data_IF_498121241298
#
_entry.id   IF_498121241298
#
_cell.length_a   1.000
_cell.length_b   1.000
_cell.length_c   1.000
_cell.angle_alpha   90.00
_cell.angle_beta   90.00
_cell.angle_gamma   90.00
#
_symmetry.space_group_name_H-M   'P 1'
#
loop_
_entity.id
_entity.type
_entity.pdbx_description
1 polymer ?
#
# COMPACT_ATOMS: atom_id res chain seq x y z
N UNK A 1 53.15 48.39 3.46
CA UNK A 1 54.15 47.51 4.14
C UNK A 1 53.57 46.70 5.14
N UNK A 2 53.88 45.62 4.91
CA UNK A 2 53.72 44.61 6.18
C UNK A 2 52.24 44.14 6.70
N UNK A 3 51.82 43.38 6.80
CA UNK A 3 51.72 41.92 7.05
C UNK A 3 51.27 41.96 8.84
N UNK A 4 49.80 40.79 8.49
CA UNK A 4 50.10 39.65 9.20
C UNK A 4 48.80 39.20 9.33
N UNK A 5 49.04 37.86 9.00
CA UNK A 5 47.66 36.60 9.25
C UNK A 5 48.32 35.49 10.05
N UNK A 6 47.03 35.17 11.33
CA UNK A 6 47.72 34.30 12.22
C UNK A 6 47.65 33.21 12.22
N UNK A 7 48.97 32.45 12.65
CA UNK A 7 49.08 30.95 12.40
C UNK A 7 47.52 30.42 13.41
N UNK A 8 47.69 29.24 12.87
CA UNK A 8 46.84 28.07 13.62
C UNK A 8 47.88 26.56 13.19
N UNK A 9 48.35 26.02 14.46
CA UNK A 9 49.22 24.91 14.07
C UNK A 9 49.25 23.42 13.63
N UNK A 10 49.77 22.69 12.73
CA UNK A 10 49.26 21.61 12.17
C UNK A 10 50.64 20.52 12.40
N UNK A 11 50.29 19.93 13.22
CA UNK A 11 51.78 18.82 13.82
C UNK A 11 51.50 17.74 12.61
N UNK A 12 53.39 17.52 12.00
CA UNK A 12 53.59 17.01 10.57
C UNK A 12 54.08 15.14 11.56
N UNK A 13 53.40 13.71 10.84
CA UNK A 13 54.52 13.07 10.92
C UNK A 13 54.80 12.41 9.14
N UNK A 14 56.33 11.87 9.70
CA UNK A 14 57.18 11.65 8.73
C UNK A 14 56.14 10.27 7.92
N UNK A 15 56.35 10.22 6.25
CA UNK A 15 56.22 9.17 5.48
C UNK A 15 57.45 8.83 4.89
N UNK A 16 58.55 8.34 4.79
CA UNK A 16 59.77 8.27 3.89
C UNK A 16 58.88 7.26 3.05
N UNK A 17 59.67 7.68 1.72
CA UNK A 17 59.40 7.44 0.55
C UNK A 17 60.58 6.46 -0.21
N UNK A 18 61.20 5.40 -0.44
CA UNK A 18 62.66 4.39 -0.59
C UNK A 18 61.70 4.02 -2.67
N UNK A 19 62.84 4.79 -3.62
CA UNK A 19 63.53 3.70 -4.36
C UNK A 19 62.58 3.71 -6.07
N UNK A 20 63.75 4.67 -6.86
CA UNK A 20 63.42 4.27 -8.29
C UNK A 20 63.66 2.89 -8.58
N UNK A 21 63.15 2.07 -9.16
CA UNK A 21 63.78 1.30 -10.43
C UNK A 21 63.07 1.64 -12.01
N UNK A 22 64.15 0.89 -12.70
CA UNK A 22 64.06 1.58 -13.84
C UNK A 22 63.29 0.82 -15.10
N UNK A 23 62.97 1.78 -16.52
CA UNK A 23 61.92 0.53 -17.33
C UNK A 23 62.85 0.22 -18.08
N UNK A 24 62.85 -1.34 -17.72
CA UNK A 24 63.29 -2.59 -18.87
C UNK A 24 63.01 -3.74 -19.01
N UNK A 25 62.00 -3.91 -17.86
CA UNK A 25 61.21 -5.58 -17.44
C UNK A 25 59.99 -5.63 -18.16
N UNK A 26 59.11 -4.42 -18.63
CA UNK A 26 57.69 -4.69 -18.69
C UNK A 26 57.32 -4.61 -19.91
N UNK A 27 57.69 -5.58 -20.85
CA UNK A 27 57.63 -5.85 -22.08
C UNK A 27 57.23 -7.38 -22.43
N UNK A 28 57.11 -8.13 -21.68
CA UNK A 28 57.09 -9.70 -21.88
C UNK A 28 56.13 -10.46 -21.26
N UNK A 29 55.19 -9.66 -20.58
CA UNK A 29 54.14 -10.50 -19.72
C UNK A 29 52.69 -10.24 -20.41
N UNK A 30 53.00 -8.94 -20.90
CA UNK A 30 50.93 -8.56 -21.66
C UNK A 30 50.41 -9.13 -22.57
N UNK A 31 51.28 -9.94 -23.41
CA UNK A 31 50.17 -10.68 -24.78
C UNK A 31 49.93 -11.65 -24.50
N UNK A 32 49.89 -12.47 -23.33
CA UNK A 32 49.18 -13.94 -22.69
C UNK A 32 47.88 -13.78 -22.08
N UNK A 33 47.32 -12.13 -21.34
CA UNK A 33 46.62 -12.43 -20.25
C UNK A 33 45.57 -11.49 -21.23
N UNK A 34 45.28 -11.12 -22.35
CA UNK A 34 44.62 -10.04 -23.31
C UNK A 34 43.80 -11.17 -24.13
N UNK A 35 44.03 -12.59 -24.51
CA UNK A 35 43.38 -13.28 -25.37
C UNK A 35 42.34 -14.61 -24.11
N UNK A 36 42.52 -14.22 -23.04
CA UNK A 36 42.17 -15.31 -21.81
C UNK A 36 40.85 -14.56 -21.40
N UNK A 37 41.01 -13.20 -21.36
CA UNK A 37 39.60 -12.47 -21.17
C UNK A 37 38.48 -12.53 -22.15
N UNK A 38 38.69 -12.35 -23.39
CA UNK A 38 37.56 -12.69 -24.40
C UNK A 38 36.78 -13.79 -24.52
N UNK A 39 37.59 -15.00 -24.39
CA UNK A 39 37.24 -16.49 -24.24
C UNK A 39 35.80 -16.74 -23.08
N UNK A 40 36.09 -15.73 -22.28
CA UNK A 40 35.41 -16.16 -21.00
C UNK A 40 34.00 -15.35 -20.96
N UNK A 41 34.06 -14.54 -21.13
CA UNK A 41 33.08 -13.34 -21.45
C UNK A 41 31.45 -14.01 -22.51
N UNK A 42 32.41 -14.08 -23.92
CA UNK A 42 31.31 -14.70 -25.03
C UNK A 42 31.02 -16.10 -24.22
N UNK A 43 31.58 -17.29 -24.00
CA UNK A 43 31.20 -18.27 -23.53
C UNK A 43 30.06 -18.15 -22.67
N UNK A 44 30.53 -17.24 -21.41
CA UNK A 44 29.33 -17.32 -20.76
C UNK A 44 28.41 -16.53 -20.47
N UNK A 45 28.23 -15.79 -22.06
CA UNK A 45 26.79 -14.88 -22.43
C UNK A 45 25.73 -16.12 -23.31
N UNK A 46 26.47 -17.13 -23.86
CA UNK A 46 25.96 -17.72 -24.85
C UNK A 46 25.45 -18.98 -24.22
N UNK A 47 25.92 -19.27 -22.62
CA UNK A 47 24.96 -20.36 -22.10
C UNK A 47 24.17 -19.72 -21.12
N UNK A 48 24.67 -18.39 -20.71
CA UNK A 48 22.73 -17.70 -19.75
C UNK A 48 21.66 -17.79 -20.87
N UNK A 49 22.30 -17.18 -22.18
CA UNK A 49 20.71 -17.14 -22.99
C UNK A 49 20.13 -18.01 -23.14
N UNK A 50 20.71 -19.64 -23.50
CA UNK A 50 20.33 -20.96 -23.65
C UNK A 50 19.29 -21.37 -21.88
N UNK A 51 19.72 -20.88 -21.11
CA UNK A 51 19.54 -21.72 -19.65
C UNK A 51 18.36 -20.73 -19.48
N UNK A 52 17.97 -19.45 -19.76
CA UNK A 52 17.44 -18.35 -19.44
C UNK A 52 16.00 -18.38 -20.46
N UNK A 53 16.09 -18.80 -21.63
CA UNK A 53 14.65 -19.49 -22.87
C UNK A 53 14.20 -20.62 -22.64
N UNK A 54 14.76 -21.44 -21.67
CA UNK A 54 14.43 -22.88 -21.90
C UNK A 54 13.69 -23.10 -20.17
N UNK A 55 13.79 -21.75 -19.48
CA UNK A 55 12.96 -21.51 -18.17
C UNK A 55 11.76 -21.08 -18.19
N UNK A 56 11.73 -19.58 -19.01
CA UNK A 56 10.85 -19.00 -19.25
C UNK A 56 9.77 -19.14 -20.16
N UNK A 57 9.64 -20.38 -20.39
CA UNK A 57 8.51 -20.86 -21.42
C UNK A 57 8.17 -22.29 -20.43
N UNK A 58 8.64 -22.66 -19.47
CA UNK A 58 7.87 -23.87 -18.78
C UNK A 58 7.74 -23.17 -17.10
N UNK A 59 6.42 -22.41 -16.97
CA UNK A 59 5.66 -22.46 -15.60
C UNK A 59 4.80 -21.76 -15.78
N UNK A 60 3.88 -21.38 -16.68
CA UNK A 60 2.61 -21.17 -16.20
C UNK A 60 2.05 -22.49 -15.80
N UNK A 61 1.55 -22.10 -14.60
CA UNK A 61 0.68 -23.80 -13.82
C UNK A 61 -0.14 -23.59 -14.94
N UNK A 62 -0.77 -25.40 -15.13
CA UNK A 62 -1.64 -25.38 -15.65
C UNK A 62 -3.05 -25.13 -14.98
N UNK A 63 -3.03 -24.91 -13.61
CA UNK A 63 -3.82 -24.56 -12.81
C UNK A 63 -4.01 -23.17 -12.98
N UNK A 64 -3.48 -21.81 -13.27
CA UNK A 64 -3.35 -20.64 -13.23
C UNK A 64 -3.79 -20.60 -15.03
N UNK A 65 -3.72 -21.04 -15.76
CA UNK A 65 -4.08 -20.97 -17.16
C UNK A 65 -5.47 -21.51 -17.09
N UNK A 66 -5.85 -23.09 -16.80
CA UNK A 66 -7.25 -23.27 -16.39
C UNK A 66 -8.02 -21.98 -15.47
N UNK A 67 -7.42 -20.92 -14.78
CA UNK A 67 -8.43 -20.64 -13.84
C UNK A 67 -8.97 -19.51 -14.45
N UNK A 68 -7.87 -18.86 -15.42
CA UNK A 68 -7.93 -17.44 -15.88
C UNK A 68 -9.12 -18.07 -17.25
N UNK A 69 -8.74 -18.99 -17.88
CA UNK A 69 -9.85 -19.69 -18.95
C UNK A 69 -11.41 -19.83 -18.47
N UNK A 70 -10.99 -20.38 -17.30
CA UNK A 70 -12.62 -20.48 -16.25
C UNK A 70 -13.04 -18.43 -16.39
N UNK A 71 -12.19 -18.09 -15.56
CA UNK A 71 -12.45 -16.73 -14.98
C UNK A 71 -13.46 -16.03 -16.81
N UNK A 72 -12.66 -16.31 -17.49
CA UNK A 72 -12.88 -15.46 -18.79
C UNK A 72 -13.85 -15.80 -19.71
N UNK A 73 -14.54 -17.30 -19.16
CA UNK A 73 -15.71 -17.95 -19.65
C UNK A 73 -16.93 -17.43 -18.98
N UNK A 74 -16.50 -16.90 -17.25
CA UNK A 74 -17.99 -16.84 -16.63
C UNK A 74 -17.68 -15.42 -16.19
N UNK A 75 -16.93 -14.51 -17.06
CA UNK A 75 -17.05 -13.23 -17.69
C UNK A 75 -17.69 -12.81 -18.84
N UNK A 76 -18.38 -14.01 -19.61
CA UNK A 76 -18.40 -13.67 -20.75
C UNK A 76 -19.90 -12.72 -21.18
N UNK A 77 -20.15 -11.88 -21.21
CA UNK A 77 -21.88 -10.74 -21.48
C UNK A 77 -21.43 -9.95 -20.09
N UNK A 78 -20.36 -10.44 -19.09
CA UNK A 78 -20.73 -8.79 -18.40
C UNK A 78 -19.17 -7.80 -18.36
N UNK A 79 -19.86 -7.12 -18.36
CA UNK A 79 -19.22 -5.45 -18.45
C UNK A 79 -17.63 -5.42 -17.59
N UNK A 80 -16.60 -5.07 -18.18
CA UNK A 80 -15.55 -5.04 -17.53
C UNK A 80 -15.38 -3.49 -16.39
N UNK A 81 -15.01 -3.16 -15.39
CA UNK A 81 -14.55 -2.64 -14.33
C UNK A 81 -15.14 -1.20 -15.09
N UNK A 82 -13.89 -0.75 -16.08
CA UNK A 82 -13.78 0.18 -16.79
C UNK A 82 -15.06 0.73 -17.16
N UNK A 83 -15.62 -0.18 -18.35
CA UNK A 83 -16.88 -0.48 -18.44
C UNK A 83 -17.87 0.68 -17.61
N UNK A 84 -17.96 -0.36 -16.49
CA UNK A 84 -19.07 0.26 -15.47
C UNK A 84 -19.05 1.63 -14.81
N UNK A 85 -17.86 1.70 -14.37
CA UNK A 85 -16.94 3.31 -13.89
C UNK A 85 -17.38 4.41 -15.35
N UNK A 86 -17.39 4.16 -16.32
CA UNK A 86 -17.58 4.94 -17.61
C UNK A 86 -19.13 5.25 -17.95
N UNK A 87 -20.08 4.17 -17.88
CA UNK A 87 -21.64 3.99 -17.51
C UNK A 87 -22.00 4.67 -16.44
N UNK A 88 -21.16 4.80 -15.09
CA UNK A 88 -21.75 5.48 -14.01
C UNK A 88 -21.17 6.57 -13.75
N UNK A 89 -20.65 6.94 -14.62
CA UNK A 89 -19.56 8.24 -14.60
C UNK A 89 -18.87 8.81 -13.39
N UNK A 90 -18.14 7.32 -12.78
CA UNK A 90 -17.88 7.49 -11.38
C UNK A 90 -16.06 7.95 -11.72
N UNK A 91 -15.35 9.09 -11.08
CA UNK A 91 -14.44 9.71 -11.10
C UNK A 91 -12.91 8.94 -11.36
N UNK A 92 -13.25 7.31 -10.29
CA UNK A 92 -12.61 6.34 -10.17
C UNK A 92 -11.90 6.11 -11.66
N UNK A 93 -13.00 6.42 -12.59
CA UNK A 93 -11.91 6.42 -13.95
C UNK A 93 -11.27 7.44 -14.73
N UNK A 94 -12.19 8.35 -15.07
CA UNK A 94 -11.78 9.64 -15.33
C UNK A 94 -10.99 10.65 -14.86
N UNK A 95 -10.57 10.49 -14.02
CA UNK A 95 -9.91 11.21 -13.20
C UNK A 95 -8.31 10.87 -12.75
N UNK A 96 -9.23 9.79 -12.03
CA UNK A 96 -7.74 8.45 -11.37
C UNK A 96 -7.47 7.64 -12.12
N UNK A 97 -8.09 6.55 -12.99
CA UNK A 97 -7.64 5.36 -14.06
C UNK A 97 -7.33 4.29 -12.83
N UNK A 98 -8.16 4.38 -11.52
CA UNK A 98 -8.48 3.38 -10.42
C UNK A 98 -8.41 1.76 -11.10
N UNK A 99 -9.22 1.35 -11.96
CA UNK A 99 -9.45 0.35 -12.53
C UNK A 99 -8.69 0.06 -12.98
N UNK A 100 -7.18 -0.08 -12.99
CA UNK A 100 -6.09 -0.48 -13.00
C UNK A 100 -6.08 -1.74 -11.93
N UNK A 101 -5.79 -0.70 -10.79
CA UNK A 101 -6.03 -1.58 -9.77
C UNK A 101 -6.94 -2.22 -9.30
N UNK A 102 -8.26 -1.91 -9.22
CA UNK A 102 -9.04 -2.84 -9.03
C UNK A 102 -9.66 -3.85 -9.68
N UNK A 103 -8.76 -4.06 -10.64
CA UNK A 103 -9.47 -5.37 -11.71
C UNK A 103 -8.25 -6.40 -11.46
N UNK A 104 -7.51 -5.92 -10.73
CA UNK A 104 -6.18 -6.85 -10.13
C UNK A 104 -6.49 -7.23 -9.07
N UNK A 105 -6.73 -6.29 -8.12
CA UNK A 105 -7.41 -7.07 -7.00
C UNK A 105 -8.86 -7.30 -6.46
N UNK A 106 -9.66 -6.95 -7.44
CA UNK A 106 -11.22 -7.39 -6.91
C UNK A 106 -11.88 -8.33 -7.62
N UNK A 107 -11.17 -8.33 -9.08
CA UNK A 107 -11.28 -9.78 -10.07
C UNK A 107 -11.52 -10.86 -9.62
N UNK A 108 -10.15 -11.11 -9.01
CA UNK A 108 -10.83 -13.09 -8.05
C UNK A 108 -12.25 -12.89 -6.93
N UNK A 109 -12.42 -11.63 -6.56
CA UNK A 109 -13.78 -11.55 -5.61
C UNK A 109 -15.06 -11.70 -6.24
N UNK A 110 -15.32 -11.31 -7.61
CA UNK A 110 -15.65 -10.84 -8.47
C UNK A 110 -17.04 -11.98 -8.69
N UNK A 111 -17.27 -13.23 -8.75
CA UNK A 111 -18.19 -14.30 -8.30
C UNK A 111 -17.82 -14.53 -6.79
N UNK A 112 -17.40 -14.09 -5.64
CA UNK A 112 -17.68 -14.60 -4.69
C UNK A 112 -18.99 -14.39 -4.53
N UNK A 113 -19.68 -15.90 -3.89
CA UNK A 113 -20.60 -15.84 -3.34
C UNK A 113 -20.92 -15.30 -1.75
N UNK A 114 -22.08 -14.54 -1.88
CA UNK A 114 -22.30 -14.32 -0.58
C UNK A 114 -20.98 -12.98 -0.17
N UNK A 115 -20.57 -11.95 -1.25
CA UNK A 115 -19.43 -10.93 -0.92
C UNK A 115 -20.16 -10.08 0.09
N UNK A 116 -19.69 -9.43 0.83
CA UNK A 116 -19.80 -8.25 1.28
C UNK A 116 -19.39 -7.10 1.79
N UNK A 117 -19.12 -5.87 0.85
CA UNK A 117 -18.56 -4.91 0.47
C UNK A 117 -18.98 -3.69 1.65
N UNK A 118 -17.84 -2.89 1.76
CA UNK A 118 -18.14 -1.76 2.60
C UNK A 118 -17.35 -0.61 1.96
N UNK A 119 -18.02 1.04 1.48
CA UNK A 119 -17.25 1.88 0.88
C UNK A 119 -18.00 3.08 2.05
N UNK A 120 -16.59 3.61 2.49
CA UNK A 120 -16.64 5.04 3.41
C UNK A 120 -17.09 6.00 2.13
N UNK A 121 -17.28 7.48 2.16
CA UNK A 121 -17.54 7.99 0.95
C UNK A 121 -18.34 7.31 0.39
N UNK A 122 -19.83 7.73 0.37
CA UNK A 122 -21.25 7.43 -0.77
C UNK A 122 -22.07 8.78 -0.61
N UNK A 123 -21.16 9.58 -1.24
CA UNK A 123 -21.75 10.87 -1.85
C UNK A 123 -23.23 10.63 -2.59
N UNK A 124 -22.66 10.41 -3.97
CA UNK A 124 -23.87 9.92 -4.80
C UNK A 124 -24.44 9.17 -5.17
N UNK A 125 -23.44 7.86 -4.73
CA UNK A 125 -23.93 6.66 -4.21
C UNK A 125 -23.37 5.76 -5.69
N UNK A 126 -22.68 6.77 -7.04
CA UNK A 126 -22.06 5.99 -7.81
C UNK A 126 -21.83 5.06 -7.89
N UNK A 127 -20.33 4.97 -7.16
CA UNK A 127 -19.79 3.82 -7.32
C UNK A 127 -20.52 2.49 -6.63
N UNK A 128 -21.88 2.59 -5.71
CA UNK A 128 -21.94 1.62 -5.19
C UNK A 128 -22.92 0.85 -6.26
N UNK A 129 -23.13 1.35 -6.99
CA UNK A 129 -23.73 1.28 -8.26
C UNK A 129 -23.39 0.21 -9.29
N UNK A 130 -22.01 0.57 -9.07
CA UNK A 130 -20.58 0.09 -9.58
C UNK A 130 -20.03 -1.26 -9.30
N UNK A 131 -20.24 -1.13 -7.72
CA UNK A 131 -19.63 -2.45 -7.13
C UNK A 131 -20.87 -3.41 -6.84
N UNK A 132 -22.10 -2.88 -6.63
CA UNK A 132 -23.41 -3.85 -7.09
C UNK A 132 -23.31 -4.96 -7.87
N UNK A 133 -23.22 -3.78 -9.53
CA UNK A 133 -22.70 -4.70 -10.86
C UNK A 133 -21.53 -5.76 -10.91
N UNK A 134 -20.54 -4.81 -10.91
CA UNK A 134 -19.27 -5.81 -10.49
C UNK A 134 -19.27 -6.93 -9.80
N UNK A 135 -20.04 -6.83 -8.69
CA UNK A 135 -20.10 -8.01 -7.79
C UNK A 135 -20.89 -8.89 -7.61
N UNK A 136 -21.69 -9.68 -9.15
CA UNK A 136 -22.07 -10.07 -9.40
C UNK A 136 -23.46 -11.06 -8.79
N UNK A 137 -22.88 -11.78 -7.05
CA UNK A 137 -23.30 -12.60 -6.33
C UNK A 137 -23.09 -11.56 -4.98
N UNK A 138 -22.67 -10.18 -4.98
CA UNK A 138 -22.81 -10.00 -3.40
C UNK A 138 -23.79 -10.19 -2.78
N UNK A 139 -23.84 -10.67 -1.22
CA UNK A 139 -24.82 -10.45 -0.41
C UNK A 139 -25.58 -8.90 0.06
N UNK A 140 -24.31 -8.09 0.33
CA UNK A 140 -24.48 -6.72 0.29
C UNK A 140 -23.22 -5.69 0.18
N UNK A 141 -23.44 -4.41 -0.52
CA UNK A 141 -23.00 -3.36 -0.71
C UNK A 141 -23.40 -2.28 0.41
N UNK A 142 -22.51 -1.64 1.17
CA UNK A 142 -22.55 -0.81 2.32
C UNK A 142 -21.82 0.73 1.76
N UNK A 143 -22.86 1.95 1.81
CA UNK A 143 -22.19 3.28 1.55
C UNK A 143 -22.63 4.01 3.08
N UNK A 144 -21.06 4.55 3.56
CA UNK A 144 -21.33 5.36 4.82
C UNK A 144 -21.26 6.71 4.26
N UNK A 145 -22.59 7.36 4.62
CA UNK A 145 -22.47 8.70 3.67
C UNK A 145 -22.28 10.07 5.29
N UNK A 146 -21.73 10.91 4.44
CA UNK A 146 -21.36 11.72 5.61
C UNK A 146 -22.66 13.01 5.50
N UNK A 147 -22.98 13.12 6.64
CA UNK A 147 -24.50 14.13 6.90
C UNK A 147 -25.68 13.53 7.12
N UNK A 148 -26.59 14.46 7.11
CA UNK A 148 -28.19 14.17 7.55
C UNK A 148 -28.49 13.72 6.46
N UNK A 149 -28.27 14.42 5.05
CA UNK A 149 -28.66 14.10 3.81
C UNK A 149 -29.15 12.31 3.48
N UNK A 150 -30.09 12.20 3.47
CA UNK A 150 -30.62 10.66 2.87
C UNK A 150 -29.83 11.31 1.61
N UNK A 151 -28.97 10.17 0.94
CA UNK A 151 -28.69 10.31 -0.02
C UNK A 151 -29.64 9.57 -0.71
N UNK A 152 -30.72 11.06 -1.25
CA UNK A 152 -31.91 11.21 -2.09
C UNK A 152 -31.44 11.06 -3.52
N UNK A 153 -31.44 9.69 -3.88
CA UNK A 153 -32.11 9.31 -5.13
C UNK A 153 -32.46 10.71 -5.98
N UNK A 154 -31.92 11.56 -6.42
CA UNK A 154 -32.44 12.50 -7.38
C UNK A 154 -31.96 12.99 -8.55
N UNK A 155 -30.75 11.96 -8.15
CA UNK A 155 -29.85 11.95 -9.27
C UNK A 155 -29.54 10.81 -10.04
N UNK A 156 -29.50 9.97 -8.81
CA UNK A 156 -29.08 8.71 -8.87
C UNK A 156 -30.53 8.09 -8.46
N UNK A 157 -31.89 7.66 -9.52
CA UNK A 157 -33.02 7.17 -9.42
C UNK A 157 -32.52 5.77 -9.86
N UNK A 158 -31.32 5.21 -9.55
CA UNK A 158 -31.01 4.02 -9.64
C UNK A 158 -30.50 2.97 -8.51
N UNK A 159 -30.51 3.85 -7.32
CA UNK A 159 -30.47 3.22 -6.19
C UNK A 159 -31.69 2.52 -6.33
N UNK A 160 -33.05 2.19 -7.40
CA UNK A 160 -34.04 1.29 -6.83
C UNK A 160 -33.97 0.00 -6.15
N UNK A 161 -34.98 -0.02 -5.12
CA UNK A 161 -34.88 -0.89 -3.75
C UNK A 161 -34.00 -2.12 -3.76
N UNK A 162 -33.19 -2.19 -4.09
CA UNK A 162 -31.92 -3.61 -4.24
C UNK A 162 -31.87 -3.62 -2.90
N UNK A 163 -32.05 -4.70 -2.22
CA UNK A 163 -32.12 -4.93 -1.19
C UNK A 163 -30.93 -4.99 -0.57
N UNK A 164 -30.15 -5.16 -1.68
CA UNK A 164 -28.28 -5.45 -1.68
C UNK A 164 -27.62 -4.09 -1.32
N UNK A 165 -28.22 -2.82 -1.11
CA UNK A 165 -28.03 -1.89 -1.18
C UNK A 165 -28.23 -1.07 0.29
N UNK A 166 -27.53 -1.07 1.37
CA UNK A 166 -27.40 -0.38 2.50
C UNK A 166 -26.61 0.89 2.15
N UNK A 167 -27.04 2.55 3.26
CA UNK A 167 -26.69 3.48 3.19
C UNK A 167 -26.51 3.62 4.65
N UNK A 168 -25.26 4.01 5.56
CA UNK A 168 -25.49 4.38 6.91
C UNK A 168 -24.66 5.72 6.91
N UNK A 169 -25.58 6.69 7.60
CA UNK A 169 -25.20 8.55 7.62
C UNK A 169 -24.36 8.53 9.06
N UNK A 170 -23.36 8.79 8.56
CA UNK A 170 -22.74 8.95 9.90
C UNK A 170 -20.52 10.07 9.15
N UNK A 171 -20.12 9.84 10.53
CA UNK A 171 -18.47 10.42 10.33
C UNK A 171 -18.22 9.30 10.42
N UNK A 172 -16.93 9.29 9.44
CA UNK A 172 -15.87 8.22 9.42
C UNK A 172 -14.83 8.08 10.26
N UNK A 173 -14.60 9.82 11.02
CA UNK A 173 -14.14 9.61 12.74
C UNK A 173 -14.39 9.24 13.89
N UNK A 174 -15.67 9.11 13.49
CA UNK A 174 -16.23 8.63 15.03
C UNK A 174 -16.35 7.15 14.97
N UNK A 175 -15.56 6.73 16.49
CA UNK A 175 -15.20 5.38 16.68
C UNK A 175 -17.20 4.86 16.57
N UNK A 176 -17.67 5.09 17.15
CA UNK A 176 -19.26 4.58 17.38
C UNK A 176 -19.89 4.26 15.95
N UNK A 177 -20.02 5.26 15.09
CA UNK A 177 -20.48 5.04 13.59
C UNK A 177 -19.78 3.92 13.11
N UNK A 178 -17.94 4.00 13.03
CA UNK A 178 -17.23 2.76 12.11
C UNK A 178 -17.90 1.23 13.13
N UNK A 179 -18.03 1.15 14.82
CA UNK A 179 -18.60 -0.03 15.07
C UNK A 179 -19.55 -0.30 14.50
N UNK A 180 -20.53 0.69 14.19
CA UNK A 180 -22.34 0.12 13.49
C UNK A 180 -21.84 -0.25 12.66
N UNK A 181 -21.10 0.50 11.50
CA UNK A 181 -20.73 0.22 10.03
C UNK A 181 -20.25 -1.89 10.15
N UNK A 182 -19.40 -1.68 11.59
CA UNK A 182 -18.85 -2.88 11.54
C UNK A 182 -20.06 -4.68 11.59
N UNK A 183 -20.86 -3.88 12.64
CA UNK A 183 -21.75 -4.72 12.81
C UNK A 183 -22.74 -5.54 11.51
N UNK A 184 -22.36 -4.67 10.25
CA UNK A 184 -22.98 -4.96 8.56
C UNK A 184 -22.25 -5.95 8.16
N UNK A 185 -20.76 -5.88 8.94
CA UNK A 185 -19.40 -7.21 8.14
C UNK A 185 -19.70 -8.76 8.63
N UNK A 186 -18.77 -9.21 8.61
CA UNK A 186 -17.48 -8.81 8.24
C UNK A 186 -17.22 -8.60 6.85
N UNK A 187 -16.61 -7.58 5.99
CA UNK A 187 -16.68 -7.69 4.86
C UNK A 187 -15.22 -8.43 3.82
N UNK A 188 -15.52 -8.66 2.95
CA UNK A 188 -15.01 -8.69 1.84
C UNK A 188 -13.68 -8.02 1.59
N UNK A 189 -14.85 -7.08 1.21
CA UNK A 189 -13.56 -5.47 1.01
C UNK A 189 -14.39 -4.63 1.63
N UNK A 190 -13.21 -3.57 2.03
CA UNK A 190 -13.65 -2.42 2.74
C UNK A 190 -13.26 -1.20 1.51
N UNK A 191 -13.20 0.09 1.23
CA UNK A 191 -12.70 0.95 0.18
C UNK A 191 -13.00 2.26 1.41
N UNK A 192 -11.77 2.93 1.73
CA UNK A 192 -11.46 4.49 2.07
C UNK A 192 -11.85 5.16 1.10
N UNK A 193 -12.68 5.79 0.82
CA UNK A 193 -12.55 7.07 -0.30
C UNK A 193 -13.67 8.45 -0.09
N UNK A 194 -13.25 8.57 1.75
CA UNK A 194 -14.48 8.99 2.25
C UNK A 194 -14.26 10.78 2.42
N UNK A 195 -13.23 11.59 3.49
CA UNK A 195 -13.15 12.77 3.44
C UNK A 195 -11.88 13.27 3.26
N UNK A 196 -10.75 12.52 3.06
CA UNK A 196 -9.53 12.12 2.65
C UNK A 196 -8.67 13.69 3.28
N UNK A 197 -9.45 13.48 4.49
CA UNK A 197 -8.30 14.21 5.87
C UNK A 197 -7.46 12.79 6.52
N UNK A 198 -6.36 13.29 6.61
CA UNK A 198 -5.58 12.19 6.71
C UNK A 198 -5.70 11.50 8.35
N UNK A 199 -5.42 12.40 9.18
CA UNK A 199 -5.83 11.68 10.61
C UNK A 199 -7.11 10.77 10.39
N UNK A 200 -8.21 11.12 9.73
CA UNK A 200 -9.75 10.13 9.52
C UNK A 200 -9.54 8.96 8.66
N UNK A 201 -8.50 9.12 8.03
CA UNK A 201 -8.34 7.88 7.26
C UNK A 201 -7.27 6.78 7.95
N UNK A 202 -6.50 7.11 8.84
CA UNK A 202 -5.86 6.45 10.03
C UNK A 202 -6.82 5.82 10.81
N UNK A 203 -7.57 6.68 11.19
CA UNK A 203 -9.05 6.57 12.14
C UNK A 203 -9.47 5.46 12.02
N UNK A 204 -10.41 5.54 10.71
CA UNK A 204 -11.09 4.22 10.14
C UNK A 204 -10.44 2.78 10.10
N UNK A 205 -9.00 2.98 8.97
CA UNK A 205 -7.89 2.24 9.12
C UNK A 205 -8.12 1.12 10.51
N UNK A 206 -7.83 2.15 11.86
CA UNK A 206 -7.38 1.38 12.88
C UNK A 206 -8.67 0.57 13.68
N UNK A 207 -10.07 1.08 13.38
CA UNK A 207 -11.20 0.51 14.12
C UNK A 207 -11.59 -1.05 12.81
N UNK A 208 -11.42 -0.76 11.77
CA UNK A 208 -11.97 -1.46 10.40
C UNK A 208 -11.23 -2.23 10.53
N UNK A 209 -9.96 -2.41 9.82
CA UNK A 209 -9.18 -3.55 9.41
C UNK A 209 -8.97 -4.85 10.40
N UNK A 210 -8.47 -4.62 11.60
CA UNK A 210 -8.49 -5.62 12.55
C UNK A 210 -9.83 -6.49 13.12
N UNK A 211 -10.72 -5.85 12.86
CA UNK A 211 -12.00 -6.35 13.45
C UNK A 211 -13.23 -6.52 12.59
N UNK A 212 -13.60 -6.04 11.32
CA UNK A 212 -14.61 -6.11 10.36
C UNK A 212 -14.03 -6.31 9.01
N UNK A 213 -12.84 -6.89 9.04
CA UNK A 213 -12.18 -7.51 7.18
C UNK A 213 -12.56 -9.05 7.94
N UNK A 214 -12.83 -9.90 6.93
CA UNK A 214 -12.74 -10.80 6.32
C UNK A 214 -11.40 -11.71 6.75
N UNK A 215 -10.63 -12.54 7.28
CA UNK A 215 -9.03 -13.21 7.00
C UNK A 215 -9.25 -13.09 5.04
N UNK A 216 -8.00 -13.02 4.90
CA UNK A 216 -7.63 -12.56 2.92
C UNK A 216 -8.92 -11.69 2.37
N UNK A 217 -9.60 -10.78 3.12
CA UNK A 217 -10.07 -9.58 2.30
C UNK A 217 -9.40 -8.74 2.44
N UNK A 218 -9.69 -7.37 1.98
CA UNK A 218 -8.69 -6.29 1.16
C UNK A 218 -9.38 -4.73 1.99
N UNK A 219 -8.10 -3.89 2.98
CA UNK A 219 -8.54 -2.70 2.95
C UNK A 219 -8.15 -1.77 1.82
N UNK A 220 -8.71 -0.74 1.13
CA UNK A 220 -8.46 0.44 0.27
C UNK A 220 -7.97 1.85 0.73
N UNK A 221 -7.31 2.68 0.22
CA UNK A 221 -7.48 3.91 0.82
C UNK A 221 -7.06 4.38 -0.40
N UNK A 222 -8.03 5.76 -0.80
CA UNK A 222 -8.37 6.17 -1.92
C UNK A 222 -7.74 7.79 -1.67
N UNK A 223 -7.21 9.12 -3.01
CA UNK A 223 -6.99 9.93 -2.77
C UNK A 223 -5.79 10.44 -1.35
N UNK A 224 -4.76 9.50 -1.48
CA UNK A 224 -3.71 9.57 -0.59
C UNK A 224 -3.22 11.12 -0.57
N UNK A 225 -3.03 11.84 -2.10
CA UNK A 225 -2.55 12.98 -2.21
C UNK A 225 -2.50 14.11 -1.20
N UNK A 226 -3.84 14.05 -0.45
CA UNK A 226 -3.96 15.08 0.49
C UNK A 226 -3.36 15.16 1.50
N UNK A 227 -2.35 13.72 2.10
CA UNK A 227 -1.16 13.64 3.03
C UNK A 227 0.01 15.00 2.42
N UNK A 228 0.19 14.92 1.24
CA UNK A 228 1.44 15.87 0.84
C UNK A 228 0.64 17.13 0.32
N UNK A 229 -0.76 17.87 0.90
CA UNK A 229 -1.35 19.21 0.25
C UNK A 229 -0.60 20.35 1.76
N UNK A 230 0.46 21.12 1.66
CA UNK A 230 0.83 22.10 2.46
C UNK A 230 1.73 23.36 1.82
N UNK A 231 0.89 23.45 0.54
CA UNK A 231 0.29 25.06 -0.32
C UNK A 231 -0.70 25.56 0.24
N UNK A 232 -0.42 26.71 1.06
CA UNK A 232 -1.47 27.63 0.92
C UNK A 232 -2.41 28.28 -0.07
N UNK A 233 -3.47 28.79 0.37
CA UNK A 233 -3.99 29.45 -1.20
C UNK A 233 -3.89 31.11 -1.24
N UNK A 234 -4.40 31.53 -2.21
CA UNK A 234 -3.77 32.07 -2.53
C UNK A 234 -4.08 34.05 -1.76
N UNK A 235 -4.75 33.59 -0.79
CA UNK A 235 -5.63 34.48 0.18
C UNK A 235 -4.52 34.02 1.36
N UNK A 236 -3.91 33.46 1.79
CA UNK A 236 -2.91 32.72 2.58
C UNK A 236 -3.35 31.93 3.96
N UNK A 237 -4.52 31.19 3.09
CA UNK A 237 -5.58 30.29 3.74
C UNK A 237 -4.93 28.67 3.94
N UNK A 238 -4.80 27.76 5.03
CA UNK A 238 -4.49 26.40 4.72
C UNK A 238 -5.05 25.95 3.32
N UNK A 239 -4.22 24.89 2.95
CA UNK A 239 -5.03 24.27 1.57
C UNK A 239 -6.33 23.42 2.61
N UNK A 240 -7.16 23.20 1.54
CA UNK A 240 -8.80 23.06 1.98
C UNK A 240 -9.32 21.45 1.64
N UNK A 241 -9.64 20.09 1.95
CA UNK A 241 -10.33 19.02 0.94
C UNK A 241 -11.97 19.07 2.08
N UNK A 242 -12.54 19.49 0.94
CA UNK A 242 -14.42 19.84 1.37
C UNK A 242 -14.09 20.90 2.22
N UNK A 243 -14.39 20.73 3.56
CA UNK A 243 -14.66 21.52 4.59
C UNK A 243 -13.38 22.05 5.74
N UNK A 244 -12.65 21.13 5.50
CA UNK A 244 -11.65 20.51 6.60
C UNK A 244 -9.94 21.47 5.71
N UNK A 245 -9.56 22.09 6.82
CA UNK A 245 -8.32 22.57 6.99
C UNK A 245 -7.05 21.41 6.78
N UNK A 246 -6.42 21.41 6.13
CA UNK A 246 -5.28 20.69 6.23
C UNK A 246 -3.62 21.66 6.68
N UNK A 247 -3.44 20.97 8.02
CA UNK A 247 -2.44 21.71 8.45
C UNK A 247 -1.12 20.38 8.76
N UNK A 248 -0.16 20.53 8.11
CA UNK A 248 0.95 19.78 8.28
C UNK A 248 1.49 18.83 7.42
N UNK A 249 0.63 19.10 6.51
CA UNK A 249 0.72 18.02 5.14
C UNK A 249 2.23 17.98 4.35
N UNK A 250 2.62 17.40 3.62
CA UNK A 250 3.85 17.44 3.05
C UNK A 250 4.94 16.30 3.23
N UNK A 251 5.68 15.97 2.19
CA UNK A 251 6.86 14.76 1.73
C UNK A 251 7.81 14.47 3.46
N UNK A 252 7.48 13.45 3.54
CA UNK A 252 8.30 13.59 5.36
C UNK A 252 7.55 13.95 6.30
N UNK A 253 6.44 14.72 6.11
CA UNK A 253 5.83 15.24 7.41
C UNK A 253 5.34 14.46 8.64
N UNK A 254 5.45 14.28 9.90
CA UNK A 254 5.00 13.12 10.72
C UNK A 254 3.57 13.03 10.83
N UNK A 255 2.86 12.25 10.97
CA UNK A 255 1.80 11.79 11.54
C UNK A 255 1.46 12.46 12.53
N UNK A 256 -0.66 12.58 13.27
CA UNK A 256 -1.13 12.14 12.53
C UNK A 256 -1.68 13.23 11.12
N UNK A 257 -1.00 14.28 10.55
CA UNK A 257 -1.25 15.43 9.35
C UNK A 257 -0.82 14.88 8.12
N UNK A 258 -0.29 13.36 8.15
CA UNK A 258 -0.46 12.78 7.18
C UNK A 258 -0.06 11.56 7.33
N UNK A 259 -1.40 11.07 6.78
CA UNK A 259 -1.59 9.33 6.67
C UNK A 259 -0.59 8.40 5.64
N UNK A 260 0.10 8.77 4.85
CA UNK A 260 1.00 8.04 3.70
C UNK A 260 2.15 7.74 4.65
N UNK A 261 2.89 8.78 5.69
CA UNK A 261 3.50 8.58 6.19
C UNK A 261 3.44 7.60 8.01
N UNK A 262 1.95 7.82 8.01
CA UNK A 262 1.58 6.25 9.21
C UNK A 262 1.72 5.54 8.83
N UNK A 263 1.12 5.27 7.52
CA UNK A 263 1.12 4.14 6.84
C UNK A 263 2.20 3.23 6.46
N UNK A 264 3.59 3.64 5.89
CA UNK A 264 4.41 3.40 6.02
C UNK A 264 5.09 2.59 7.29
N UNK A 265 5.04 3.09 8.33
CA UNK A 265 5.23 2.77 9.75
C UNK A 265 4.88 0.84 9.63
N UNK A 266 3.66 0.84 9.08
CA UNK A 266 3.31 -0.81 8.67
C UNK A 266 4.06 -2.05 8.07
N UNK A 267 5.27 -1.07 7.33
CA UNK A 267 6.18 -2.16 6.77
C UNK A 267 6.76 -2.57 7.67
N UNK A 268 7.23 -2.11 8.98
CA UNK A 268 8.24 -2.47 9.90
C UNK A 268 7.13 -3.83 10.68
N UNK A 269 5.89 -3.40 10.63
CA UNK A 269 5.28 -3.98 11.09
C UNK A 269 4.99 -5.34 10.71
N UNK A 270 5.07 -5.81 9.14
CA UNK A 270 4.82 -6.74 7.95
C UNK A 270 6.27 -7.68 8.23
N UNK A 271 7.56 -7.13 8.53
CA UNK A 271 8.70 -7.86 9.16
C UNK A 271 8.71 -8.32 10.51
N UNK A 272 7.63 -8.48 11.16
CA UNK A 272 7.23 -8.81 12.94
C UNK A 272 8.32 -9.88 13.22
N UNK A 273 7.81 -11.31 12.60
CA UNK A 273 8.42 -12.25 12.49
C UNK A 273 9.87 -12.33 12.07
N UNK A 274 10.12 -11.84 11.08
CA UNK A 274 11.40 -12.02 10.64
C UNK A 274 12.50 -10.98 11.63
N UNK A 275 11.98 -9.94 12.57
CA UNK A 275 12.36 -9.26 13.61
C UNK A 275 12.51 -10.14 14.90
N UNK A 276 11.67 -11.33 14.71
CA UNK A 276 10.95 -12.12 16.27
C UNK A 276 10.80 -11.27 17.28
N UNK A 277 10.09 -10.70 16.96
CA UNK A 277 8.96 -9.82 17.59
C UNK A 277 7.32 -9.59 17.13
N UNK A 278 6.94 -10.62 17.51
CA UNK A 278 5.85 -11.37 17.24
C UNK A 278 4.22 -10.44 17.20
N UNK A 279 4.12 -10.01 18.43
CA UNK A 279 3.54 -8.89 19.03
C UNK A 279 3.61 -7.49 18.45
N UNK A 280 4.61 -7.10 17.29
CA UNK A 280 4.83 -5.97 16.90
C UNK A 280 3.22 -5.43 16.38
N UNK A 281 3.03 -4.12 16.23
CA UNK A 281 1.37 -3.59 16.20
C UNK A 281 1.62 -2.37 16.48
N UNK A 282 1.28 -1.10 15.67
CA UNK A 282 1.04 0.31 15.86
C UNK A 282 0.03 0.92 15.62
N UNK A 283 -0.97 0.35 14.69
CA UNK A 283 -2.47 0.47 15.29
C UNK A 283 -3.14 -0.84 15.53
N UNK A 284 -4.65 -0.95 16.03
CA UNK A 284 -5.18 -2.00 16.66
C UNK A 284 -5.34 -2.92 14.88
N UNK A 285 -4.92 -4.06 15.38
CA UNK A 285 -4.95 -5.05 14.35
C UNK A 285 -4.11 -5.03 13.02
N UNK A 286 -3.32 -4.51 12.57
CA UNK A 286 -2.40 -3.88 11.51
C UNK A 286 -1.03 -5.44 11.70
N UNK A 287 -1.30 -5.67 12.78
CA UNK A 287 -0.66 -7.43 13.12
C UNK A 287 -1.21 -8.51 12.47
N UNK A 288 -2.50 -8.50 11.84
CA UNK A 288 -2.95 -9.15 10.50
C UNK A 288 -2.85 -9.16 9.29
N UNK A 289 -1.65 -8.01 8.79
CA UNK A 289 -1.32 -7.62 7.07
C UNK A 289 -0.31 -8.45 6.94
N UNK A 290 -0.96 -9.08 5.66
CA UNK A 290 -0.05 -10.20 4.83
C UNK A 290 0.54 -9.26 4.11
N UNK A 291 0.23 -8.11 3.37
CA UNK A 291 0.38 -7.28 2.42
C UNK A 291 0.41 -5.97 2.31
N UNK A 292 0.97 -5.13 1.53
CA UNK A 292 0.49 -3.41 1.15
C UNK A 292 1.05 -3.27 -0.17
N UNK A 293 0.23 -3.41 -0.73
CA UNK A 293 0.20 -2.26 -2.16
C UNK A 293 -0.23 -0.93 -2.31
N UNK A 294 0.41 -0.66 -3.29
CA UNK A 294 0.70 0.97 -3.77
C UNK A 294 0.44 0.86 -4.95
N UNK A 295 -0.67 1.90 -5.58
CA UNK A 295 -1.13 2.24 -6.58
C UNK A 295 -0.40 3.97 -6.82
N UNK A 296 -0.66 4.25 -7.67
CA UNK A 296 -0.82 6.08 -7.85
C UNK A 296 -2.19 6.28 -7.25
N UNK A 297 -2.10 7.35 -5.90
CA UNK A 297 -2.83 7.81 -5.79
C UNK A 297 -3.72 6.78 -4.54
N UNK A 298 -3.69 5.24 -4.31
CA UNK A 298 -4.26 4.86 -3.47
C UNK A 298 -3.34 3.73 -2.72
N UNK A 299 -3.83 2.74 -1.92
CA UNK A 299 -3.16 1.93 -1.06
C UNK A 299 -3.93 1.00 -0.79
N UNK A 300 -3.69 -0.42 -0.95
CA UNK A 300 -4.48 -1.89 -0.06
C UNK A 300 -3.60 -2.66 0.52
N UNK A 301 -4.39 -2.75 1.84
CA UNK A 301 -3.60 -3.48 2.82
C UNK A 301 -4.45 -5.05 2.66
N UNK A 302 -4.04 -6.03 2.41
CA UNK A 302 -4.57 -7.50 2.46
C UNK A 302 -4.30 -8.08 4.09
N UNK A 303 -5.16 -8.47 4.47
CA UNK A 303 -5.80 -9.51 5.56
C UNK A 303 -5.29 -10.68 5.38
N UNK A 304 -4.22 -11.18 6.03
CA UNK A 304 -3.52 -12.78 6.44
C UNK A 304 -5.13 -13.46 6.18
N UNK A 305 -4.86 -14.39 5.52
CA UNK A 305 -5.63 -15.96 5.45
C UNK A 305 -5.46 -16.53 6.71
N UNK A 306 -6.46 -17.30 7.51
CA UNK A 306 -5.67 -18.17 8.27
C UNK A 306 -4.70 -19.56 7.67
N UNK A 307 -4.62 -19.57 6.78
CA UNK A 307 -3.58 -20.46 6.53
C UNK A 307 -2.11 -19.62 6.20
N UNK A 308 -2.22 -18.89 6.18
CA UNK A 308 -1.03 -17.19 6.03
C UNK A 308 -0.59 -17.57 7.36
N UNK A 309 -1.39 -17.32 8.08
CA UNK A 309 -1.42 -16.72 9.98
C UNK A 309 -0.63 -18.71 9.98
N UNK A 310 -0.49 -19.30 10.31
CA UNK A 310 -0.35 -21.07 10.29
C UNK A 310 1.18 -21.32 9.73
N UNK A 311 1.49 -20.44 8.54
CA UNK A 311 2.66 -20.77 8.32
C UNK A 311 3.45 -19.51 7.79
N UNK A 312 4.12 -18.94 8.88
CA UNK A 312 4.98 -18.34 8.77
C UNK A 312 6.43 -18.74 8.36
N UNK A 313 6.81 -17.78 7.33
CA UNK A 313 8.60 -17.99 6.89
C UNK A 313 9.36 -19.01 8.38
N UNK A 314 10.10 -19.59 7.30
CA UNK A 314 10.73 -20.74 8.78
C UNK A 314 12.04 -19.02 9.19
N UNK A 315 12.09 -19.05 10.54
CA UNK A 315 13.54 -18.22 10.84
C UNK A 315 14.71 -18.91 10.86
N UNK A 316 15.58 -18.16 10.16
CA UNK A 316 16.99 -18.58 9.68
C UNK A 316 17.81 -18.17 11.64
N UNK A 317 18.54 -18.93 11.61
CA UNK A 317 19.54 -19.63 12.65
C UNK A 317 19.71 -18.57 14.23
N UNK A 318 18.97 -16.68 13.44
CA UNK A 318 19.00 -15.87 14.78
C UNK A 318 18.02 -16.90 15.74
N UNK A 319 18.45 -17.17 16.89
CA UNK A 319 17.63 -17.93 18.02
C UNK A 319 16.87 -17.30 18.92
N UNK A 320 16.13 -17.47 20.39
CA UNK A 320 15.41 -16.90 20.82
C UNK A 320 15.96 -15.70 21.01
N UNK A 321 15.73 -14.68 20.44
CA UNK A 321 16.56 -13.69 21.20
C UNK A 321 16.22 -12.03 19.83
N UNK A 322 15.61 -11.88 18.97
CA UNK A 322 15.24 -11.52 18.03
C UNK A 322 16.30 -10.61 17.27
N UNK A 323 16.34 -10.00 15.93
CA UNK A 323 17.03 -9.61 15.30
C UNK A 323 17.61 -7.74 15.45
N UNK A 324 16.43 -7.68 16.56
CA UNK A 324 16.57 -5.50 16.95
C UNK A 324 16.70 -5.91 18.72
N UNK A 325 17.24 -4.82 19.33
CA UNK A 325 17.40 -4.66 20.17
C UNK A 325 16.02 -4.33 21.22
N UNK A 326 15.72 -4.87 22.51
CA UNK A 326 14.49 -4.40 23.09
C UNK A 326 14.13 -2.97 23.16
N UNK A 327 15.17 -2.43 23.75
CA UNK A 327 15.60 -1.10 23.65
C UNK A 327 15.21 0.33 22.99
N UNK A 328 16.16 -0.26 21.62
CA UNK A 328 15.69 0.56 20.40
C UNK A 328 13.94 0.08 20.14
N UNK A 329 13.62 -1.29 19.86
CA UNK A 329 12.13 -1.40 19.91
C UNK A 329 11.06 -0.79 20.54
N UNK A 330 11.24 -0.47 21.61
CA UNK A 330 10.35 0.26 22.85
C UNK A 330 10.40 1.87 22.05
N UNK A 331 11.17 2.51 22.38
CA UNK A 331 11.67 3.13 21.76
C UNK A 331 10.87 3.69 20.62
N UNK A 332 11.08 2.90 19.35
CA UNK A 332 10.42 3.07 18.13
C UNK A 332 9.03 2.75 18.60
N UNK A 333 8.62 2.13 19.28
CA UNK A 333 6.94 1.76 19.30
C UNK A 333 6.57 2.95 19.99
N UNK A 334 6.71 3.30 20.87
CA UNK A 334 6.60 4.23 21.76
C UNK A 334 6.07 5.78 20.42
N UNK A 335 7.43 6.01 19.60
CA UNK A 335 7.16 7.65 18.75
C UNK A 335 6.68 6.89 17.56
N UNK A 336 6.22 5.45 17.50
CA UNK A 336 5.04 5.41 15.96
C UNK A 336 4.01 5.64 16.77
N UNK A 337 3.68 5.18 18.32
CA UNK A 337 2.14 5.31 18.51
C UNK A 337 1.72 6.61 19.12
N UNK A 338 2.94 7.49 19.86
CA UNK A 338 2.54 8.95 19.75
C UNK A 338 2.05 9.79 18.75
N UNK A 339 2.14 9.09 18.10
CA UNK A 339 2.06 10.18 16.25
C UNK A 339 0.23 9.43 15.98
N UNK A 340 -0.47 8.38 16.66
CA UNK A 340 -1.66 7.97 16.54
C UNK A 340 -2.59 9.08 16.68
N UNK A 341 -3.68 9.34 15.52
CA UNK A 341 -4.68 10.14 16.04
C UNK A 341 -5.35 9.45 17.24
N UNK A 342 -6.07 10.73 17.68
CA UNK A 342 -6.84 10.63 18.65
C UNK A 342 -8.15 9.85 18.48
N UNK A 343 -8.53 9.03 19.86
CA UNK A 343 -9.32 8.36 19.78
C UNK A 343 -8.89 6.79 18.83
N UNK A 344 -7.88 6.59 18.71
CA UNK A 344 -7.37 5.13 18.40
C UNK A 344 -6.93 4.76 19.55
#
# INVERSE_FOLDING_TARGET
GRHSLSLVTAVRYPVTLPGRQTMASLERRHTRLFLLSFFIVYFGISQWERVTMTSLTAQSSPARSAAAATAASTDAGLESLAQLLKRYRSDKFWRHHYEHYYEKWFGPLRHVAGLRMAEIGAERGRSLDVWKEYFDNAALIVGLAYGSGTVESSEAGRFGKDERVKVVNGDQSDPAVLAQLCELGPFDVIIDDGSHVPSHMVISFAHLFGKCIKEGGIYVIEDLETSYWNKRQPDGELPKVYNYELNGGGIGQPPPENAVEKFKQMIDVLMRKQLGYEGLSILPGDDQICSIEFGMNLMAFHKCTQEQRKRPPELGVYGPGGAVDEGHMKEYLNQARVTNPVGI
#
